data_IF_257071287773
#
_entry.id   IF_257071287773
#
_cell.length_a   1.000
_cell.length_b   1.000
_cell.length_c   1.000
_cell.angle_alpha   90.00
_cell.angle_beta   90.00
_cell.angle_gamma   90.00
#
_symmetry.space_group_name_H-M   'P 1'
#
loop_
_entity.id
_entity.type
_entity.pdbx_description
1 polymer ?
#
# COMPACT_ATOMS: atom_id res chain seq x y z
N UNK A 1 33.91 32.75 7.21
CA UNK A 1 32.91 32.62 7.68
C UNK A 1 32.75 31.31 6.74
N UNK A 2 33.09 30.07 7.05
CA UNK A 2 32.25 28.69 5.92
C UNK A 2 31.32 28.13 6.71
N UNK A 3 30.01 28.71 6.89
CA UNK A 3 28.81 27.71 6.78
C UNK A 3 28.63 26.44 6.65
N UNK A 4 28.97 25.49 6.88
CA UNK A 4 28.85 24.42 6.49
C UNK A 4 27.14 23.96 6.65
N UNK A 5 26.59 23.75 5.61
CA UNK A 5 25.66 23.50 4.79
C UNK A 5 24.95 21.98 5.63
N UNK A 6 24.65 21.71 6.47
CA UNK A 6 23.97 20.37 6.90
C UNK A 6 23.78 19.91 5.47
N UNK A 7 23.96 18.21 5.19
CA UNK A 7 23.65 17.84 4.14
C UNK A 7 22.20 17.25 4.32
N UNK A 8 21.65 18.24 3.25
CA UNK A 8 19.98 17.79 3.49
C UNK A 8 19.83 16.51 3.09
N UNK A 9 19.57 15.92 4.07
CA UNK A 9 19.17 14.06 3.60
C UNK A 9 18.75 14.07 2.65
N UNK A 10 19.51 13.29 1.65
CA UNK A 10 19.29 12.72 0.42
C UNK A 10 18.19 11.33 0.52
N UNK A 11 16.87 12.29 -0.14
CA UNK A 11 15.46 11.41 0.56
C UNK A 11 16.28 10.05 -1.01
N UNK A 12 16.64 9.05 0.07
CA UNK A 12 17.20 7.97 -0.92
C UNK A 12 15.94 7.40 -1.95
N UNK A 13 15.73 7.54 -2.74
CA UNK A 13 14.65 7.21 -3.71
C UNK A 13 14.08 5.60 -3.61
N UNK A 14 13.57 5.06 -2.91
CA UNK A 14 13.11 3.61 -2.67
C UNK A 14 13.57 2.23 -4.04
N UNK A 15 13.83 1.42 -3.51
CA UNK A 15 14.43 0.39 -4.84
C UNK A 15 12.83 -0.47 -4.86
N UNK A 16 12.86 -0.03 -6.27
CA UNK A 16 11.08 -0.38 -6.46
C UNK A 16 11.53 -2.21 -6.68
N UNK A 17 12.65 -2.46 -6.54
CA UNK A 17 12.62 -4.18 -6.52
C UNK A 17 12.46 -4.97 -5.06
N UNK A 18 12.80 -3.65 -4.11
CA UNK A 18 12.24 -3.86 -2.76
C UNK A 18 11.01 -3.31 -2.29
N UNK A 19 10.13 -3.10 -2.70
CA UNK A 19 9.09 -2.96 -2.66
C UNK A 19 7.89 -4.21 -3.19
N UNK A 20 7.40 -4.82 -2.20
CA UNK A 20 6.45 -5.95 -2.47
C UNK A 20 5.03 -5.48 -3.38
N UNK A 21 5.05 -5.75 -4.62
CA UNK A 21 3.64 -5.19 -4.85
C UNK A 21 2.43 -5.90 -4.26
N UNK A 22 2.50 -6.66 -3.52
CA UNK A 22 1.16 -7.29 -3.12
C UNK A 22 0.81 -6.59 -1.86
N UNK A 23 1.96 -6.06 -1.00
CA UNK A 23 1.33 -4.74 0.00
C UNK A 23 0.31 -3.47 -0.67
N UNK A 24 1.13 -2.74 -2.36
CA UNK A 24 0.31 -2.37 -2.46
C UNK A 24 -1.17 -2.23 -3.13
N UNK A 25 -1.18 -3.61 -3.69
CA UNK A 25 -2.70 -4.27 -3.75
C UNK A 25 -3.49 -4.62 -2.63
N UNK A 26 -2.63 -4.66 -1.51
CA UNK A 26 -3.73 -4.71 -0.14
C UNK A 26 -4.12 -3.82 -0.01
N UNK A 27 -2.90 -2.22 0.15
CA UNK A 27 -3.17 -1.17 0.39
C UNK A 27 -4.56 -0.46 -0.61
N UNK A 28 -4.50 -0.91 -1.71
CA UNK A 28 -5.53 -0.37 -2.29
C UNK A 28 -7.10 -0.94 -2.51
N UNK A 29 -7.19 -2.42 -1.79
CA UNK A 29 -8.01 -2.91 -1.29
C UNK A 29 -8.95 -2.93 -0.35
N UNK A 30 -7.48 -2.49 0.82
CA UNK A 30 -8.35 -2.30 2.30
C UNK A 30 -8.92 -0.64 1.91
N UNK A 31 -8.11 0.12 1.39
CA UNK A 31 -8.88 1.64 0.83
C UNK A 31 -10.16 1.63 0.93
N UNK A 32 -10.03 0.67 -0.23
CA UNK A 32 -11.86 0.79 -1.18
C UNK A 32 -12.78 0.17 -0.17
N UNK A 33 -12.40 -0.78 0.56
CA UNK A 33 -13.30 -1.76 1.74
C UNK A 33 -13.52 -0.82 2.72
N UNK A 34 -12.70 -0.29 3.43
CA UNK A 34 -12.55 -0.42 4.90
C UNK A 34 -12.82 -1.85 5.73
N UNK A 35 -12.71 -2.62 5.49
CA UNK A 35 -12.60 -3.79 5.86
C UNK A 35 -11.97 -5.03 5.69
N UNK A 36 -11.19 -5.17 6.35
CA UNK A 36 -9.60 -6.50 6.18
C UNK A 36 -10.79 -7.67 5.71
N UNK A 37 -11.80 -8.17 6.29
CA UNK A 37 -12.56 -9.49 5.80
C UNK A 37 -13.05 -9.12 4.53
N UNK A 38 -13.83 -7.98 4.21
CA UNK A 38 -13.94 -7.61 2.75
C UNK A 38 -13.04 -7.41 1.67
N UNK A 39 -11.50 -7.22 2.29
CA UNK A 39 -10.37 -6.77 1.59
C UNK A 39 -10.03 -8.21 1.34
N UNK A 40 -9.97 -8.96 1.95
CA UNK A 40 -9.79 -10.27 2.08
C UNK A 40 -10.25 -11.24 0.96
N UNK A 41 -11.68 -10.65 1.19
CA UNK A 41 -12.54 -11.66 0.14
C UNK A 41 -12.14 -11.13 -1.38
N UNK A 42 -12.22 -10.16 -2.02
CA UNK A 42 -11.73 -9.64 -2.71
C UNK A 42 -10.15 -9.62 -3.15
N UNK A 43 -9.17 -10.09 -2.50
CA UNK A 43 -8.02 -10.44 -2.86
C UNK A 43 -7.83 -11.50 -2.93
N UNK A 44 -9.07 -12.54 -2.75
CA UNK A 44 -8.43 -13.88 -2.52
C UNK A 44 -7.83 -14.76 -1.77
N UNK A 45 -7.01 -13.70 -0.38
CA UNK A 45 -6.59 -14.06 0.23
C UNK A 45 -7.32 -14.05 2.06
N UNK A 46 -6.54 -14.85 2.99
CA UNK A 46 -7.25 -14.96 4.31
C UNK A 46 -6.93 -14.00 4.91
N UNK A 47 -8.16 -13.83 5.97
CA UNK A 47 -7.75 -12.67 6.81
C UNK A 47 -6.76 -12.37 7.52
N UNK A 48 -5.67 -13.42 8.29
CA UNK A 48 -4.82 -13.04 8.91
C UNK A 48 -3.61 -12.65 7.52
N UNK A 49 -3.86 -12.96 6.57
CA UNK A 49 -2.55 -12.26 5.27
C UNK A 49 -2.90 -11.31 5.19
N UNK A 50 -3.98 -10.54 4.75
CA UNK A 50 -4.56 -9.16 4.74
C UNK A 50 -3.98 -8.47 5.93
N UNK A 51 -4.08 -8.64 7.16
CA UNK A 51 -3.93 -8.30 8.33
C UNK A 51 -2.47 -7.74 8.57
N UNK A 52 -1.83 -9.21 8.26
CA UNK A 52 -0.36 -9.10 8.21
C UNK A 52 0.81 -8.26 7.37
N UNK A 53 -0.11 -8.51 6.21
CA UNK A 53 0.23 -6.59 5.09
C UNK A 53 -0.14 -5.90 5.59
N UNK A 54 -1.02 -5.53 6.25
CA UNK A 54 -1.19 -3.91 6.85
C UNK A 54 -0.27 -3.18 7.40
N UNK A 55 0.25 -4.75 8.83
CA UNK A 55 0.93 -4.41 9.26
C UNK A 55 2.64 -4.32 8.62
N UNK A 56 3.18 -4.72 7.52
CA UNK A 56 4.06 -4.48 6.68
C UNK A 56 3.68 -3.38 5.89
N UNK A 57 3.02 -2.60 5.80
CA UNK A 57 2.40 -1.19 4.81
C UNK A 57 2.76 -0.21 5.86
N UNK A 58 2.49 -0.32 7.15
CA UNK A 58 2.56 0.56 8.48
C UNK A 58 4.36 0.58 8.33
N UNK A 59 5.31 -0.22 8.51
CA UNK A 59 6.31 -0.64 8.53
C UNK A 59 6.92 0.08 7.26
N UNK A 60 6.70 -0.07 6.06
CA UNK A 60 6.96 0.35 5.19
C UNK A 60 6.73 1.86 5.15
N UNK A 61 5.98 2.55 5.09
CA UNK A 61 5.48 3.79 5.10
C UNK A 61 6.02 4.72 6.05
N UNK A 62 6.38 3.80 7.77
CA UNK A 62 6.21 4.42 8.84
C UNK A 62 4.97 5.36 9.13
N UNK A 63 4.10 5.06 8.44
CA UNK A 63 2.99 5.83 8.91
C UNK A 63 1.76 4.62 9.66
N UNK A 64 0.55 4.74 10.14
CA UNK A 64 -0.80 3.70 10.61
C UNK A 64 -1.23 3.39 9.49
N UNK A 65 -1.31 4.16 8.67
CA UNK A 65 -2.13 4.02 7.34
C UNK A 65 -4.18 3.86 7.10
N UNK A 66 -4.14 3.00 8.60
CA UNK A 66 -5.51 2.48 9.15
C UNK A 66 -5.38 2.27 10.63
N UNK A 67 -6.55 3.04 10.93
CA UNK A 67 -6.80 3.09 12.22
C UNK A 67 -7.76 1.95 12.78
N UNK A 68 -8.13 1.31 13.34
CA UNK A 68 -9.24 1.07 14.09
C UNK A 68 -10.58 2.09 14.25
N UNK A 69 -11.41 1.38 13.54
CA UNK A 69 -13.06 2.29 13.83
C UNK A 69 -14.52 1.21 13.90
N UNK A 70 -15.05 0.92 15.23
CA UNK A 70 -15.51 0.22 15.74
C UNK A 70 -15.53 -1.16 15.16
N UNK A 71 -16.27 -1.78 14.51
CA UNK A 71 -15.48 -3.06 13.62
C UNK A 71 -15.12 -3.15 12.49
N UNK A 72 -14.78 -2.12 12.40
CA UNK A 72 -14.18 -2.08 11.07
C UNK A 72 -12.79 -1.13 10.90
N UNK A 73 -11.73 -0.46 9.92
CA UNK A 73 -10.94 0.22 9.98
C UNK A 73 -11.26 1.89 9.26
N UNK A 74 -10.46 2.58 9.33
CA UNK A 74 -10.72 3.76 8.83
C UNK A 74 -9.26 4.42 8.39
N UNK A 75 -8.91 4.53 6.87
CA UNK A 75 -7.50 5.02 6.86
C UNK A 75 -7.38 6.40 7.24
N UNK A 76 -6.24 7.00 7.59
CA UNK A 76 -5.49 8.37 7.80
C UNK A 76 -5.72 9.41 6.59
N UNK A 77 -5.49 10.38 7.70
CA UNK A 77 -5.49 11.66 6.44
C UNK A 77 -3.80 10.91 5.61
N UNK A 78 -2.68 10.12 5.57
CA UNK A 78 -1.62 9.95 4.71
C UNK A 78 -1.74 8.89 3.74
N UNK A 79 -2.84 7.57 4.49
CA UNK A 79 -3.53 6.57 3.44
C UNK A 79 -4.10 7.76 2.50
N UNK A 80 -4.77 8.57 3.01
CA UNK A 80 -5.71 9.46 1.40
C UNK A 80 -5.16 9.83 0.75
N UNK A 81 -4.05 11.04 1.10
CA UNK A 81 -3.11 10.91 -0.13
C UNK A 81 -2.31 10.51 -0.98
N UNK A 82 -2.16 9.04 -0.23
CA UNK A 82 -1.52 8.46 -1.33
C UNK A 82 -2.75 7.35 -2.55
N UNK A 83 -3.62 7.39 -1.78
CA UNK A 83 -4.26 6.18 -2.19
C UNK A 83 -4.35 6.50 -3.90
N UNK A 84 -4.84 8.11 -4.49
CA UNK A 84 -4.99 8.09 -5.60
C UNK A 84 -3.68 7.99 -6.63
N UNK A 85 -2.77 8.15 -6.32
CA UNK A 85 -1.26 7.65 -7.07
C UNK A 85 -0.85 6.37 -7.20
N UNK A 86 -1.44 5.73 -5.64
CA UNK A 86 -0.74 4.50 -5.60
C UNK A 86 -1.59 3.32 -6.50
N UNK A 87 -3.14 3.88 -6.93
CA UNK A 87 -4.24 3.13 -7.87
C UNK A 87 -3.95 3.64 -8.97
N UNK A 88 -3.33 4.68 -9.36
CA UNK A 88 -3.32 4.89 -10.87
C UNK A 88 -1.78 4.40 -10.96
N UNK A 89 -0.85 3.76 -10.46
CA UNK A 89 0.14 3.23 -10.60
C UNK A 89 0.03 1.66 -10.83
N UNK A 90 -1.20 1.17 -10.17
CA UNK A 90 -1.14 0.10 -9.99
C UNK A 90 -2.17 -0.83 -11.43
N UNK A 91 -3.24 0.93 -11.89
CA UNK A 91 -3.75 0.72 -12.75
C UNK A 91 -3.35 0.31 -14.61
N UNK A 92 -1.81 1.27 -14.34
CA UNK A 92 -1.17 1.17 -15.34
C UNK A 92 -0.14 0.13 -15.34
N UNK A 93 0.27 -0.49 -14.42
CA UNK A 93 0.82 -2.16 -14.27
C UNK A 93 0.27 -3.04 -15.35
N UNK A 94 -1.65 -2.87 -14.77
CA UNK A 94 -2.66 -3.97 -15.27
C UNK A 94 -3.10 -3.83 -16.46
N UNK A 95 -2.78 -2.52 -16.63
CA UNK A 95 -2.76 -2.29 -18.42
C UNK A 95 -1.87 -2.89 -19.28
N UNK A 96 -0.64 -2.84 -19.07
CA UNK A 96 0.42 -3.28 -19.24
C UNK A 96 0.38 -4.89 -19.70
N UNK A 97 0.36 -5.24 -18.49
CA UNK A 97 0.17 -6.94 -18.36
C UNK A 97 -0.26 -7.84 -18.75
N UNK A 98 -0.11 -8.67 -19.77
CA UNK A 98 -1.05 -9.64 -20.52
C UNK A 98 -2.38 -10.07 -19.05
N UNK A 99 -3.22 -10.24 -19.52
CA UNK A 99 -4.67 -10.52 -18.59
C UNK A 99 -4.27 -11.82 -18.37
N UNK A 100 -4.22 -12.21 -16.95
CA UNK A 100 -3.62 -13.98 -16.87
C UNK A 100 -5.17 -14.64 -17.38
N UNK A 101 -5.15 -15.13 -18.90
CA UNK A 101 -5.91 -15.70 -19.24
C UNK A 101 -5.23 -17.71 -18.97
N UNK A 102 -4.35 -18.00 -17.64
CA UNK A 102 -3.96 -19.03 -17.22
C UNK A 102 -5.30 -19.93 -16.57
N UNK A 103 -6.64 -19.84 -17.69
CA UNK A 103 -7.69 -21.17 -17.18
C UNK A 103 -7.59 -21.69 -18.63
N UNK A 104 -6.86 -22.42 -19.08
CA UNK A 104 -7.41 -23.27 -19.92
C UNK A 104 -6.89 -24.84 -19.02
#
# INVERSE_FOLDING_TARGET
>A
MNIKQPPAAEVTKPQLRMVDLNLLTVFDAVMQEQNITRAAHSLGMSQPAVSNAVSRLKVMFNDELFVRYGRGIQPTARAFQLFGSVRQALQLVQNELPGSALSQ
#
